data_IF_434723587445
#
_entry.id   IF_434723587445
#
_cell.length_a   1.000
_cell.length_b   1.000
_cell.length_c   1.000
_cell.angle_alpha   90.00
_cell.angle_beta   90.00
_cell.angle_gamma   90.00
#
_symmetry.space_group_name_H-M   'P 1'
#
loop_
_entity.id
_entity.type
_entity.pdbx_description
1 polymer ?
#
# COMPACT_ATOMS: atom_id res chain seq x y z
N UNK A 1 -11.68 24.58 2.05
CA UNK A 1 -11.12 23.36 1.69
C UNK A 1 -11.86 22.06 1.45
N UNK A 2 -11.48 20.95 0.60
CA UNK A 2 -12.36 19.66 0.44
C UNK A 2 -11.43 18.67 0.38
N UNK A 3 -11.74 17.12 0.70
CA UNK A 3 -10.80 16.18 0.46
C UNK A 3 -11.37 15.60 -0.47
N UNK A 4 -10.96 14.74 -1.42
CA UNK A 4 -11.12 14.06 -2.49
C UNK A 4 -9.73 13.09 -2.24
N UNK A 5 -10.32 11.79 -2.79
CA UNK A 5 -9.22 10.70 -2.92
C UNK A 5 -9.14 10.88 -4.30
N UNK A 6 -7.61 10.50 -5.08
CA UNK A 6 -7.23 10.21 -6.88
C UNK A 6 -7.50 8.82 -6.70
N UNK A 7 -7.83 8.47 -8.04
CA UNK A 7 -8.13 7.08 -8.63
C UNK A 7 -6.30 6.86 -8.61
N UNK A 8 -6.33 5.73 -8.95
CA UNK A 8 -4.57 4.73 -8.58
C UNK A 8 -4.48 5.17 -9.71
N UNK A 9 -5.05 4.73 -11.10
CA UNK A 9 -5.16 4.54 -12.40
C UNK A 9 -4.97 5.92 -12.88
N UNK A 10 -6.43 6.31 -13.21
CA UNK A 10 -7.26 7.43 -13.99
C UNK A 10 -6.88 8.81 -13.51
N UNK A 11 -6.16 8.77 -12.29
CA UNK A 11 -5.85 10.54 -11.08
C UNK A 11 -7.15 11.47 -11.14
N UNK A 12 -8.27 10.49 -11.48
CA UNK A 12 -9.03 11.18 -11.18
C UNK A 12 -9.87 11.60 -10.36
N UNK A 13 -10.38 12.83 -9.34
CA UNK A 13 -10.51 13.01 -8.48
C UNK A 13 -12.04 12.38 -8.17
N UNK A 14 -12.28 11.21 -6.91
CA UNK A 14 -13.05 10.48 -6.35
C UNK A 14 -14.17 11.05 -5.57
N UNK A 15 -15.03 11.02 -4.75
CA UNK A 15 -15.71 11.08 -3.42
C UNK A 15 -14.31 10.21 -2.42
N UNK A 16 -14.35 10.39 -1.79
CA UNK A 16 -13.75 10.06 -0.15
C UNK A 16 -14.36 9.56 0.92
N UNK A 17 -14.69 8.40 -0.03
CA UNK A 17 -16.22 7.55 0.62
C UNK A 17 -15.50 6.53 1.72
N UNK A 18 -14.22 6.39 2.04
CA UNK A 18 -13.38 5.74 2.60
C UNK A 18 -13.28 6.40 4.14
N UNK A 19 -13.47 7.83 4.62
CA UNK A 19 -13.64 8.20 5.58
C UNK A 19 -15.22 8.40 6.10
N UNK A 20 -15.22 8.26 7.47
CA UNK A 20 -16.54 8.28 8.04
C UNK A 20 -17.09 9.63 8.41
N UNK A 21 -16.22 10.60 8.77
CA UNK A 21 -15.52 11.99 8.86
C UNK A 21 -14.58 12.17 8.84
N UNK A 22 -14.57 14.14 9.24
CA UNK A 22 -13.67 14.88 8.73
C UNK A 22 -13.62 15.97 9.79
N UNK A 23 -12.35 16.00 10.42
CA UNK A 23 -12.53 16.84 11.65
C UNK A 23 -11.71 18.58 11.05
N UNK A 24 -11.73 19.35 10.84
CA UNK A 24 -11.08 20.77 10.65
C UNK A 24 -10.73 21.63 11.90
N UNK A 25 -9.64 21.47 12.52
CA UNK A 25 -9.24 22.14 13.60
C UNK A 25 -8.50 23.29 12.84
N UNK A 26 -9.31 24.67 12.99
CA UNK A 26 -9.54 25.85 12.32
C UNK A 26 -8.48 26.64 13.75
N UNK A 27 -8.33 27.69 13.65
CA UNK A 27 -7.12 28.30 14.73
C UNK A 27 -8.34 29.26 15.86
N UNK A 28 -7.75 29.06 16.33
CA UNK A 28 -8.57 30.01 17.79
C UNK A 28 -9.39 30.89 17.92
N UNK A 29 -8.92 31.32 16.88
CA UNK A 29 -9.97 33.10 16.73
C UNK A 29 -11.28 32.41 16.00
N UNK A 30 -11.30 31.05 15.48
CA UNK A 30 -13.00 31.05 14.94
C UNK A 30 -13.88 30.77 16.37
N UNK A 31 -13.48 30.65 17.55
CA UNK A 31 -14.13 30.32 18.64
C UNK A 31 -14.71 28.93 18.40
N UNK A 32 -16.26 28.93 18.74
CA UNK A 32 -17.01 27.84 18.62
C UNK A 32 -16.68 27.33 17.41
N UNK A 33 -16.18 27.37 16.16
CA UNK A 33 -16.09 27.17 15.06
C UNK A 33 -14.76 26.86 15.15
N UNK A 34 -14.14 26.74 15.58
CA UNK A 34 -12.86 26.34 15.65
C UNK A 34 -12.77 24.85 15.44
N UNK A 35 -13.19 23.62 15.66
CA UNK A 35 -13.34 22.21 15.17
C UNK A 35 -14.87 22.18 14.87
N UNK A 36 -14.70 21.79 13.30
CA UNK A 36 -15.66 21.57 12.68
C UNK A 36 -15.59 20.42 12.29
N UNK A 37 -17.05 19.08 11.92
CA UNK A 37 -16.70 17.86 12.11
C UNK A 37 -17.78 17.78 10.24
N UNK A 38 -17.45 16.94 9.36
CA UNK A 38 -17.83 16.91 8.45
C UNK A 38 -18.44 14.96 7.98
N UNK A 39 -19.12 14.84 8.05
CA UNK A 39 -19.44 13.38 7.87
C UNK A 39 -19.62 12.91 6.53
N UNK A 40 -20.04 13.82 5.47
CA UNK A 40 -20.05 13.15 4.15
C UNK A 40 -18.85 14.10 3.04
N UNK A 41 -18.65 13.18 2.04
CA UNK A 41 -18.26 13.94 0.80
C UNK A 41 -18.42 15.22 0.39
N UNK A 42 -18.04 16.14 -0.07
CA UNK A 42 -16.37 16.13 -0.08
C UNK A 42 -15.78 16.43 1.22
N UNK A 43 -16.23 16.88 1.91
CA UNK A 43 -16.22 17.54 3.68
C UNK A 43 -15.66 18.70 3.15
N UNK A 44 -16.58 19.02 2.84
CA UNK A 44 -16.02 21.01 2.38
C UNK A 44 -16.45 22.23 3.79
N UNK A 45 -15.17 22.17 3.73
CA UNK A 45 -15.33 23.25 4.88
C UNK A 45 -15.17 24.95 4.25
N UNK A 46 -15.48 26.02 4.57
CA UNK A 46 -16.03 27.31 4.11
C UNK A 46 -15.94 28.62 4.77
N UNK A 47 -14.73 29.23 5.17
CA UNK A 47 -14.88 30.48 6.33
C UNK A 47 -14.33 31.44 5.55
N UNK A 48 -14.80 32.55 6.59
CA UNK A 48 -14.27 33.93 6.02
C UNK A 48 -12.96 34.27 6.62
N UNK A 49 -12.06 34.81 6.82
CA UNK A 49 -10.65 34.68 7.94
C UNK A 49 -9.53 35.59 6.78
N UNK A 50 -8.19 36.58 7.65
CA UNK A 50 -7.65 37.51 7.27
C UNK A 50 -6.54 36.71 7.56
N UNK A 51 -5.99 35.47 8.16
CA UNK A 51 -5.15 34.85 8.84
C UNK A 51 -4.63 33.79 7.30
N UNK A 52 -3.29 33.59 7.46
CA UNK A 52 -3.07 32.02 7.51
C UNK A 52 -2.11 31.48 8.79
N UNK A 53 -2.68 30.06 8.72
CA UNK A 53 -2.01 29.03 9.55
C UNK A 53 -1.84 27.86 9.40
N UNK A 54 -1.00 26.95 9.98
CA UNK A 54 -1.32 25.58 9.95
C UNK A 54 -2.52 24.98 10.61
N UNK A 55 -3.22 24.29 10.10
CA UNK A 55 -4.29 23.55 10.87
C UNK A 55 -4.38 21.56 10.61
N UNK A 56 -5.01 21.09 11.81
CA UNK A 56 -4.72 19.81 11.57
C UNK A 56 -6.17 19.29 10.84
N UNK A 57 -6.15 18.51 10.18
CA UNK A 57 -7.52 17.31 9.56
C UNK A 57 -7.07 16.46 10.15
N UNK A 58 -8.35 15.82 11.24
CA UNK A 58 -8.58 14.40 11.29
C UNK A 58 -9.60 14.13 10.46
N UNK A 59 -8.97 12.80 9.96
CA UNK A 59 -9.52 11.80 9.19
C UNK A 59 -9.71 10.81 9.78
N UNK A 60 -11.28 10.47 9.92
CA UNK A 60 -11.33 9.10 10.55
C UNK A 60 -12.13 8.53 9.30
N UNK A 61 -11.58 7.11 9.28
CA UNK A 61 -11.64 6.36 8.29
C UNK A 61 -12.78 5.10 8.99
N UNK A 62 -13.49 4.22 7.93
CA UNK A 62 -14.38 3.50 8.40
C UNK A 62 -14.16 2.66 9.00
N UNK A 63 -13.04 2.16 9.29
CA UNK A 63 -12.54 1.30 10.58
C UNK A 63 -12.36 1.79 12.03
N UNK A 64 -12.70 3.05 12.10
CA UNK A 64 -12.56 3.87 13.08
C UNK A 64 -11.02 4.60 13.81
N UNK A 65 -10.21 4.31 12.66
CA UNK A 65 -8.70 4.93 12.90
C UNK A 65 -8.68 6.45 12.02
N UNK A 66 -8.26 7.34 13.42
CA UNK A 66 -7.83 8.84 12.59
C UNK A 66 -6.49 8.48 12.27
N UNK A 67 -6.18 9.57 10.93
CA UNK A 67 -5.48 9.74 10.79
C UNK A 67 -5.32 11.93 10.31
N UNK A 68 -4.05 11.74 10.43
CA UNK A 68 -3.59 13.40 10.84
C UNK A 68 -2.86 14.01 10.04
N UNK A 69 -3.28 14.77 9.37
CA UNK A 69 -2.92 15.47 8.49
C UNK A 69 -2.46 17.11 8.68
N UNK A 70 -1.29 17.46 8.75
CA UNK A 70 -1.00 18.98 9.03
C UNK A 70 -1.06 20.00 7.47
N UNK A 71 -1.97 20.91 7.52
CA UNK A 71 -2.31 21.28 6.63
C UNK A 71 -1.73 22.78 6.64
N UNK A 72 -1.15 23.76 5.71
CA UNK A 72 -0.55 25.02 5.28
C UNK A 72 -1.81 25.88 4.83
N UNK A 73 -2.64 26.42 5.70
CA UNK A 73 -3.38 27.71 4.96
C UNK A 73 -3.00 28.56 4.43
N UNK A 74 -2.79 29.00 3.59
CA UNK A 74 -1.75 30.04 3.05
C UNK A 74 -2.38 30.96 1.77
N UNK A 75 -2.10 32.05 0.96
CA UNK A 75 -2.73 32.95 0.27
C UNK A 75 -1.74 32.97 -1.14
N UNK A 76 -0.82 32.25 -1.10
CA UNK A 76 0.05 32.44 -1.73
C UNK A 76 -0.43 32.56 -3.94
N UNK A 77 -1.70 31.34 -3.59
CA UNK A 77 -2.12 31.14 -4.79
C UNK A 77 -3.72 31.35 -4.35
N UNK A 78 -4.40 31.58 -5.20
CA UNK A 78 -5.88 31.55 -5.36
C UNK A 78 -6.39 30.23 -4.94
N UNK A 79 -6.15 29.57 -5.85
CA UNK A 79 -6.36 27.51 -5.62
C UNK A 79 -5.19 26.98 -5.54
N UNK A 80 -4.88 25.69 -4.67
CA UNK A 80 -3.58 25.05 -4.47
C UNK A 80 -4.14 23.89 -3.75
N UNK A 81 -3.71 22.46 -3.98
CA UNK A 81 -3.92 21.53 -3.92
C UNK A 81 -2.73 20.72 -3.21
N UNK A 82 -2.56 20.10 -2.12
CA UNK A 82 -1.61 19.61 -1.27
C UNK A 82 -2.43 17.94 -1.29
N UNK A 83 -1.26 16.49 -1.85
CA UNK A 83 -0.99 15.48 -2.17
C UNK A 83 -0.70 14.74 -0.74
N UNK A 84 -1.63 13.95 -0.31
CA UNK A 84 -1.20 13.06 0.93
C UNK A 84 -1.39 11.69 0.54
N UNK A 85 0.05 11.18 1.18
CA UNK A 85 -0.55 9.54 1.40
C UNK A 85 -0.63 8.51 2.28
N UNK A 86 -1.78 7.81 2.23
CA UNK A 86 -2.35 7.51 3.72
C UNK A 86 -2.18 5.96 3.78
N UNK A 87 -1.63 4.97 4.14
CA UNK A 87 -1.48 3.81 4.35
C UNK A 87 -2.23 2.78 5.21
N UNK A 88 -3.34 2.24 4.38
CA UNK A 88 -4.13 1.53 5.14
C UNK A 88 -3.55 -0.39 5.56
N UNK A 89 -3.36 -0.45 6.79
CA UNK A 89 -2.64 -1.63 7.07
C UNK A 89 -3.92 -2.92 7.10
N UNK A 90 -3.90 -3.61 6.54
CA UNK A 90 -5.03 -5.02 6.45
C UNK A 90 -6.75 -4.53 6.72
N UNK A 91 -6.94 -3.55 5.74
CA UNK A 91 -8.11 -3.13 5.45
C UNK A 91 -9.57 -3.91 5.61
N UNK A 92 -10.51 -4.10 6.49
CA UNK A 92 -11.23 -4.53 6.50
C UNK A 92 -12.99 -4.40 6.32
N UNK A 93 -14.02 -5.25 6.28
CA UNK A 93 -15.17 -4.73 6.30
C UNK A 93 -15.67 -3.40 5.32
N UNK A 94 -15.91 -2.34 5.97
CA UNK A 94 -16.53 -1.59 4.85
C UNK A 94 -15.58 -0.82 4.37
N UNK A 95 -14.06 -0.16 4.92
CA UNK A 95 -13.09 0.21 4.45
C UNK A 95 -12.49 -0.23 3.16
N UNK A 96 -12.26 -1.77 3.29
CA UNK A 96 -12.10 -2.30 1.69
C UNK A 96 -12.83 -2.31 0.64
N UNK A 97 -14.14 -2.32 1.01
CA UNK A 97 -15.14 -2.36 0.24
C UNK A 97 -15.10 -0.91 -0.14
N UNK A 98 -14.83 0.42 0.11
CA UNK A 98 -14.92 1.86 0.09
C UNK A 98 -13.12 1.67 -1.15
N UNK A 99 -12.30 1.39 -0.38
CA UNK A 99 -10.95 1.60 -1.08
C UNK A 99 -11.04 0.47 -2.28
N UNK A 100 -11.73 -0.32 -2.87
CA UNK A 100 -11.89 -0.81 -3.97
C UNK A 100 -12.51 0.28 -5.25
N UNK A 101 -12.86 1.17 -5.06
CA UNK A 101 -13.53 2.10 -5.88
C UNK A 101 -12.52 3.64 -5.99
N UNK A 102 -11.33 3.37 -5.10
CA UNK A 102 -10.27 4.03 -5.68
C UNK A 102 -9.00 3.41 -6.41
N UNK A 103 -8.98 2.26 -7.22
CA UNK A 103 -8.31 1.42 -7.63
C UNK A 103 -8.01 0.19 -6.81
N UNK A 104 -7.12 -0.61 -7.66
CA UNK A 104 -6.72 -2.02 -7.49
C UNK A 104 -6.05 -1.68 -5.95
N UNK A 105 -6.68 -2.87 -4.87
CA UNK A 105 -5.87 -2.91 -4.40
C UNK A 105 -4.99 -4.21 -3.76
N UNK A 106 -4.01 -4.19 -3.21
CA UNK A 106 -2.53 -4.96 -3.39
C UNK A 106 -2.83 -6.20 -2.07
N UNK A 107 -2.37 -7.58 -3.67
CA UNK A 107 -2.64 -8.68 -2.75
C UNK A 107 -4.02 -9.43 -3.28
N UNK A 108 -5.53 -8.60 -2.92
CA UNK A 108 -6.29 -8.73 -3.45
C UNK A 108 -6.16 -9.44 -5.02
N UNK A 109 -6.44 -10.48 -5.66
CA UNK A 109 -6.37 -11.42 -6.75
C UNK A 109 -7.76 -10.21 -7.30
N UNK A 110 -7.45 -9.82 -8.58
CA UNK A 110 -8.93 -9.77 -10.03
C UNK A 110 -9.94 -10.11 -9.50
N UNK A 111 -10.73 -10.82 -8.62
CA UNK A 111 -12.08 -11.28 -9.21
C UNK A 111 -12.95 -10.61 -9.71
N UNK A 112 -12.68 -10.44 -10.97
CA UNK A 112 -13.94 -10.07 -11.65
C UNK A 112 -14.99 -10.77 -11.82
N UNK A 113 -16.10 -10.30 -11.40
CA UNK A 113 -17.59 -9.98 -11.89
C UNK A 113 -18.41 -11.55 -11.48
N UNK A 114 -19.21 -11.88 -11.08
CA UNK A 114 -20.32 -13.07 -11.06
C UNK A 114 -20.58 -13.84 -10.42
N UNK A 115 -21.12 -14.86 -8.93
CA UNK A 115 -22.69 -14.56 -9.08
C UNK A 115 -23.38 -14.71 -7.43
N UNK A 116 -24.48 -14.63 -7.44
CA UNK A 116 -25.15 -14.19 -5.73
C UNK A 116 -24.92 -15.18 -5.42
N UNK A 117 -25.65 -15.22 -4.21
CA UNK A 117 -26.76 -16.09 -3.54
C UNK A 117 -25.79 -17.02 -2.52
N UNK A 118 -25.58 -16.69 -1.76
CA UNK A 118 -25.81 -18.23 -0.88
C UNK A 118 -25.62 -18.00 1.09
N UNK A 119 -26.14 -17.23 1.83
CA UNK A 119 -26.85 -17.65 3.06
C UNK A 119 -25.66 -18.36 3.59
N UNK A 120 -25.74 -18.23 4.87
CA UNK A 120 -26.39 -18.33 6.45
C UNK A 120 -25.51 -20.06 6.89
N UNK A 121 -24.84 -20.09 8.10
CA UNK A 121 -25.20 -20.85 9.06
C UNK A 121 -23.87 -21.54 9.35
N UNK A 122 -23.47 -21.23 10.37
CA UNK A 122 -22.66 -21.86 11.53
C UNK A 122 -22.52 -23.56 11.50
N UNK A 123 -20.93 -23.68 12.39
CA UNK A 123 -20.14 -24.44 12.76
C UNK A 123 -21.26 -25.91 13.57
N UNK A 124 -21.07 -27.18 13.48
CA UNK A 124 -20.04 -27.58 14.40
C UNK A 124 -20.54 -29.57 13.94
N UNK A 125 -18.74 -29.74 14.19
CA UNK A 125 -18.31 -30.99 14.44
C UNK A 125 -18.11 -32.58 13.70
N UNK A 126 -17.24 -32.86 13.91
CA UNK A 126 -17.32 -34.50 12.90
C UNK A 126 -16.24 -34.98 12.24
N UNK A 127 -14.94 -35.10 13.30
CA UNK A 127 -14.09 -36.37 13.28
C UNK A 127 -13.31 -36.64 11.67
N UNK A 128 -11.96 -36.46 11.85
CA UNK A 128 -10.91 -37.69 11.33
C UNK A 128 -10.71 -38.28 9.78
N UNK A 129 -9.84 -37.78 9.40
CA UNK A 129 -8.66 -38.87 9.08
C UNK A 129 -7.49 -37.77 8.31
N UNK A 130 -6.32 -38.86 8.69
CA UNK A 130 -5.07 -38.51 8.28
C UNK A 130 -4.19 -38.49 6.66
N UNK A 131 -3.75 -37.73 6.50
CA UNK A 131 -2.34 -38.40 5.47
C UNK A 131 -3.09 -38.22 4.13
N UNK A 132 -3.27 -37.31 2.93
CA UNK A 132 -2.01 -37.75 1.90
C UNK A 132 -1.32 -36.01 1.45
N UNK A 133 -0.56 -35.87 0.97
CA UNK A 133 0.10 -35.10 0.55
C UNK A 133 -0.48 -35.10 -1.04
N UNK A 134 -0.35 -33.89 -2.06
CA UNK A 134 -0.69 -33.67 -3.30
C UNK A 134 -0.20 -32.80 -3.84
N UNK A 135 1.20 -32.55 -4.27
CA UNK A 135 1.91 -31.44 -4.95
C UNK A 135 1.29 -31.60 -6.19
N UNK A 136 1.66 -30.84 -7.27
CA UNK A 136 1.59 -30.34 -8.46
C UNK A 136 0.72 -28.85 -8.62
N UNK A 137 1.21 -28.13 -9.22
CA UNK A 137 2.71 -27.85 -10.01
C UNK A 137 2.59 -26.19 -10.02
N UNK A 138 3.93 -25.80 -10.36
CA UNK A 138 5.07 -26.22 -10.85
C UNK A 138 6.00 -24.57 -10.27
N UNK A 139 7.34 -24.92 -9.42
CA UNK A 139 8.07 -24.37 -9.15
C UNK A 139 9.39 -24.82 -8.57
N UNK A 140 10.54 -25.05 -8.48
CA UNK A 140 11.50 -25.43 -8.15
C UNK A 140 11.95 -25.33 -6.37
N UNK A 141 12.05 -25.67 -5.65
CA UNK A 141 12.16 -25.35 -4.15
C UNK A 141 13.56 -24.34 -4.55
N UNK A 142 13.62 -22.59 -4.49
CA UNK A 142 14.41 -22.22 -4.58
C UNK A 142 15.35 -22.20 -3.37
N UNK A 143 16.82 -22.45 -3.72
CA UNK A 143 17.99 -22.42 -2.63
C UNK A 143 18.17 -20.88 -2.31
N UNK A 144 17.55 -20.49 -1.01
CA UNK A 144 18.00 -18.77 -0.55
C UNK A 144 19.43 -18.59 -0.24
N UNK A 145 20.27 -19.83 -0.09
CA UNK A 145 21.50 -19.66 0.17
C UNK A 145 22.52 -19.31 -0.95
N UNK A 146 22.21 -20.17 -2.01
CA UNK A 146 22.55 -20.11 -3.24
C UNK A 146 22.28 -18.81 -3.81
N UNK A 147 21.03 -18.14 -3.78
CA UNK A 147 20.57 -17.23 -4.71
C UNK A 147 21.16 -16.25 -3.44
N UNK A 148 21.33 -16.02 -2.95
CA UNK A 148 22.58 -14.63 -2.04
C UNK A 148 23.63 -14.97 -2.41
N UNK A 149 24.51 -15.88 -2.51
CA UNK A 149 25.96 -16.27 -3.30
C UNK A 149 25.25 -15.62 -4.71
N UNK A 150 24.34 -15.69 -5.29
CA UNK A 150 24.73 -15.72 -7.04
C UNK A 150 24.62 -14.10 -6.80
N UNK A 151 23.91 -13.27 -6.20
CA UNK A 151 23.68 -12.15 -6.43
C UNK A 151 25.36 -11.26 -5.83
N UNK A 152 25.91 -12.01 -5.28
CA UNK A 152 27.17 -11.01 -4.70
C UNK A 152 27.80 -11.50 -5.65
N UNK A 153 27.42 -12.11 -6.69
CA UNK A 153 28.78 -12.34 -7.95
C UNK A 153 28.61 -11.89 -8.88
N UNK A 154 27.55 -10.85 -9.11
CA UNK A 154 27.14 -10.52 -10.03
C UNK A 154 27.89 -9.08 -10.61
N UNK A 155 28.22 -8.57 -11.96
CA UNK A 155 29.01 -7.55 -12.13
C UNK A 155 28.49 -6.32 -11.93
N UNK A 156 28.64 -5.28 -11.62
CA UNK A 156 28.09 -4.04 -11.33
C UNK A 156 26.76 -3.45 -12.16
N UNK A 157 26.96 -3.52 -13.44
CA UNK A 157 26.01 -3.38 -14.22
C UNK A 157 24.44 -4.67 -14.49
N UNK A 158 25.16 -5.51 -13.92
CA UNK A 158 23.89 -7.10 -13.38
C UNK A 158 23.36 -6.47 -11.92
N UNK A 159 24.06 -5.98 -11.22
CA UNK A 159 23.69 -5.43 -10.03
C UNK A 159 22.68 -4.21 -10.42
N UNK A 160 22.50 -3.36 -11.40
CA UNK A 160 22.03 -2.66 -11.19
C UNK A 160 20.54 -3.06 -11.48
N UNK A 161 20.84 -4.05 -12.63
CA UNK A 161 19.13 -4.66 -13.13
C UNK A 161 18.62 -5.29 -12.06
N UNK A 162 19.25 -6.03 -11.17
CA UNK A 162 18.78 -6.49 -9.77
C UNK A 162 18.11 -5.26 -8.88
N UNK A 163 18.43 -4.24 -8.30
CA UNK A 163 17.84 -3.40 -7.96
C UNK A 163 16.65 -2.64 -8.21
N UNK A 164 16.57 -2.56 -9.80
CA UNK A 164 15.78 -2.45 -10.69
C UNK A 164 14.11 -3.48 -10.63
N UNK A 165 14.61 -4.59 -10.85
CA UNK A 165 13.86 -5.60 -9.91
C UNK A 165 13.61 -5.95 -9.00
N UNK A 166 13.81 -5.24 -8.27
CA UNK A 166 13.41 -5.23 -6.87
C UNK A 166 12.47 -4.18 -6.80
N UNK A 167 12.76 -3.25 -6.91
CA UNK A 167 12.33 -2.37 -6.61
C UNK A 167 10.72 -2.17 -7.41
N UNK A 168 10.86 -2.73 -8.64
CA UNK A 168 9.49 -2.63 -9.86
C UNK A 168 8.61 -3.80 -8.91
N UNK A 169 8.99 -4.72 -8.28
CA UNK A 169 8.49 -6.05 -8.17
C UNK A 169 8.62 -6.56 -6.70
N UNK A 170 8.67 -5.23 -5.69
CA UNK A 170 8.86 -5.48 -4.38
C UNK A 170 7.35 -5.56 -3.93
N UNK A 171 7.16 -6.02 -2.31
CA UNK A 171 6.07 -6.08 -1.59
C UNK A 171 6.30 -4.89 -0.32
N UNK A 172 5.47 -4.33 0.27
CA UNK A 172 5.53 -3.93 1.52
C UNK A 172 6.18 -4.65 2.78
N UNK A 173 5.97 -5.62 2.48
CA UNK A 173 6.57 -6.88 3.55
C UNK A 173 8.43 -6.62 2.78
N UNK A 174 8.59 -6.20 1.69
CA UNK A 174 10.04 -6.15 1.48
C UNK A 174 10.81 -5.00 2.16
N UNK A 175 11.69 -6.13 2.84
CA UNK A 175 12.76 -5.05 3.91
C UNK A 175 13.67 -4.97 2.57
N UNK A 176 14.37 -3.64 2.05
CA UNK A 176 15.68 -3.15 1.71
C UNK A 176 15.83 -2.36 2.40
N UNK A 177 17.19 -1.28 1.91
CA UNK A 177 18.06 -0.18 1.75
C UNK A 177 18.93 0.04 0.91
N UNK A 178 19.21 0.89 0.56
CA UNK A 178 19.50 1.96 -0.62
C UNK A 178 20.51 2.88 0.45
N UNK A 179 22.14 2.59 0.52
CA UNK A 179 22.90 3.35 0.97
C UNK A 179 23.69 4.02 -0.44
N UNK A 180 23.46 5.25 -0.94
CA UNK A 180 23.74 5.71 -2.31
C UNK A 180 25.01 6.25 -1.99
N UNK A 181 25.29 6.70 -0.89
CA UNK A 181 26.72 7.55 -0.27
C UNK A 181 28.37 6.82 -0.33
N UNK A 182 27.72 5.30 -0.15
CA UNK A 182 28.83 4.08 0.10
C UNK A 182 28.21 3.33 -1.21
N UNK A 183 27.34 3.11 -2.03
CA UNK A 183 27.14 2.53 -3.04
C UNK A 183 26.77 1.05 -2.46
N UNK A 184 26.15 0.76 -1.74
CA UNK A 184 25.71 -0.73 -0.99
C UNK A 184 23.92 -0.40 -1.01
N UNK A 185 23.94 -2.02 -1.42
CA UNK A 185 22.30 -2.01 -1.46
C UNK A 185 22.47 -3.30 -0.70
N UNK A 186 21.15 -3.18 0.66
CA UNK A 186 21.04 -4.46 1.48
C UNK A 186 19.49 -4.69 1.11
N UNK A 187 19.20 -6.23 1.14
CA UNK A 187 18.00 -6.95 0.89
C UNK A 187 17.91 -7.99 1.29
N UNK A 188 16.76 -7.56 2.28
CA UNK A 188 16.21 -9.27 2.82
C UNK A 188 15.29 -10.26 1.82
N UNK A 189 16.23 -11.16 1.47
CA UNK A 189 15.21 -11.92 0.93
C UNK A 189 14.57 -12.98 1.36
N UNK A 190 14.17 -12.91 2.52
CA UNK A 190 12.60 -14.23 3.10
C UNK A 190 11.54 -13.16 3.12
N UNK A 191 11.94 -11.88 3.26
CA UNK A 191 10.83 -11.33 2.70
C UNK A 191 10.29 -10.66 1.41
N UNK A 192 11.28 -11.43 0.40
CA UNK A 192 10.79 -11.15 -1.01
C UNK A 192 9.34 -11.73 -1.10
N UNK A 193 8.75 -11.76 -2.30
CA UNK A 193 7.33 -12.21 -2.57
C UNK A 193 8.59 -13.57 -3.41
N UNK A 194 7.59 -14.48 -3.37
CA UNK A 194 8.03 -15.58 -3.81
C UNK A 194 8.14 -15.68 -5.71
N UNK A 195 7.37 -14.51 -6.20
CA UNK A 195 7.48 -14.62 -7.77
C UNK A 195 8.97 -13.75 -8.00
N UNK A 196 9.07 -12.73 -7.23
CA UNK A 196 10.70 -11.99 -7.39
C UNK A 196 11.74 -12.62 -6.95
N UNK A 197 11.34 -13.80 -6.11
CA UNK A 197 12.52 -14.54 -5.42
C UNK A 197 13.07 -15.46 -6.66
N UNK A 198 11.87 -15.91 -7.42
CA UNK A 198 12.03 -16.59 -8.97
C UNK A 198 12.58 -15.76 -9.61
N UNK A 199 12.61 -14.58 -9.82
CA UNK A 199 12.88 -13.97 -10.91
C UNK A 199 14.28 -13.79 -10.66
N UNK A 200 14.77 -13.34 -9.52
CA UNK A 200 16.58 -13.03 -8.94
C UNK A 200 17.05 -14.86 -9.42
N UNK A 201 16.33 -15.67 -8.81
CA UNK A 201 16.62 -16.70 -8.77
C UNK A 201 17.36 -17.31 -10.74
N UNK A 202 16.04 -16.75 -11.66
CA UNK A 202 15.99 -17.06 -12.71
C UNK A 202 17.62 -16.39 -13.56
N UNK A 203 17.76 -15.06 -13.12
CA UNK A 203 18.43 -13.95 -13.67
C UNK A 203 19.66 -14.66 -13.39
N UNK A 204 19.81 -14.80 -11.68
CA UNK A 204 21.50 -15.24 -11.46
C UNK A 204 22.17 -16.64 -12.00
N UNK A 205 20.90 -17.07 -12.33
CA UNK A 205 21.21 -18.59 -13.08
C UNK A 205 21.75 -18.25 -14.83
N UNK A 206 20.93 -17.42 -15.63
CA UNK A 206 21.19 -16.96 -16.81
C UNK A 206 22.90 -16.36 -17.19
N UNK A 207 23.28 -15.21 -15.80
CA UNK A 207 24.64 -14.64 -15.70
C UNK A 207 25.67 -15.83 -15.17
N UNK A 208 25.45 -17.14 -14.74
CA UNK A 208 25.90 -17.91 -14.32
C UNK A 208 26.72 -18.33 -13.18
N UNK A 209 25.77 -16.60 -12.15
CA UNK A 209 26.64 -16.44 -10.98
C UNK A 209 26.51 -17.85 -9.84
N UNK A 210 25.09 -18.53 -10.13
CA UNK A 210 24.91 -19.60 -9.47
C UNK A 210 25.18 -20.85 -10.26
N UNK A 211 26.38 -21.73 -9.95
CA UNK A 211 26.45 -22.81 -10.61
C UNK A 211 25.64 -23.82 -10.42
N UNK A 212 25.04 -23.94 -11.34
CA UNK A 212 23.58 -25.18 -11.25
C UNK A 212 24.73 -26.47 -11.49
N UNK A 213 25.26 -26.69 -10.29
CA UNK A 213 25.84 -28.00 -9.91
C UNK A 213 24.90 -29.14 -10.41
N UNK A 214 24.83 -30.24 -11.33
CA UNK A 214 24.34 -31.41 -11.73
C UNK A 214 23.68 -32.31 -10.62
#
# INVERSE_FOLDING_TARGET
MRVVLLHADTKQEIDADIFESVTYVLHESFGDKARQVFKKPPFRVSEDGWGEFELMIELKDLAGKLHNIVHDLNFNNARYETKQIITFKNPKGALLEALRNSGPIPGEAATNGADASSKKRSSEIGAGSTQKKKKGGDGKAIDMDKLAEGLQKLGEDDLLQVVQMVHDNKSEDSWMRNDVEQGEFHVDLYTLPENLIKMLWDFTTEKNAISASA
#
